data_IF_406030276861
#
_entry.id   IF_406030276861
#
_cell.length_a   1.000
_cell.length_b   1.000
_cell.length_c   1.000
_cell.angle_alpha   90.00
_cell.angle_beta   90.00
_cell.angle_gamma   90.00
#
_symmetry.space_group_name_H-M   'P 1'
#
loop_
_entity.id
_entity.type
_entity.pdbx_description
1 polymer ?
#
# COMPACT_ATOMS: atom_id res chain seq x y z
N UNK A 1 -47.54 35.13 -85.70
CA UNK A 1 -46.99 35.71 -84.82
C UNK A 1 -46.77 34.37 -83.44
N UNK A 2 -45.78 34.07 -82.96
CA UNK A 2 -45.29 33.58 -82.19
C UNK A 2 -44.83 34.30 -80.72
N UNK A 3 -45.30 33.70 -79.80
CA UNK A 3 -45.16 34.26 -78.62
C UNK A 3 -44.22 33.31 -77.57
N UNK A 4 -43.17 33.67 -77.24
CA UNK A 4 -42.52 32.76 -76.62
C UNK A 4 -42.88 32.60 -75.14
N UNK A 5 -43.27 31.00 -74.57
CA UNK A 5 -43.15 30.96 -73.02
C UNK A 5 -41.50 30.89 -71.95
N UNK A 6 -41.60 31.97 -71.26
CA UNK A 6 -40.80 31.74 -70.46
C UNK A 6 -40.70 30.94 -69.08
N UNK A 7 -40.38 29.92 -68.79
CA UNK A 7 -40.26 28.41 -67.87
C UNK A 7 -39.16 29.47 -66.74
N UNK A 8 -39.91 29.38 -65.61
CA UNK A 8 -39.39 29.64 -64.26
C UNK A 8 -38.93 28.41 -63.61
N UNK A 9 -37.45 28.45 -63.96
CA UNK A 9 -36.52 27.47 -63.42
C UNK A 9 -36.37 27.63 -61.65
N UNK A 10 -37.27 26.75 -60.46
CA UNK A 10 -37.15 26.87 -58.93
C UNK A 10 -35.93 26.28 -58.81
N UNK A 11 -34.85 26.64 -58.38
CA UNK A 11 -33.81 25.96 -57.53
C UNK A 11 -33.92 25.81 -56.36
N UNK A 12 -34.29 24.70 -55.76
CA UNK A 12 -34.06 24.11 -54.63
C UNK A 12 -32.65 23.96 -54.02
N UNK A 13 -32.52 24.98 -53.08
CA UNK A 13 -31.40 24.73 -52.23
C UNK A 13 -31.01 23.63 -50.95
N UNK A 14 -30.60 23.01 -51.07
CA UNK A 14 -31.15 21.89 -50.06
C UNK A 14 -29.08 22.34 -49.24
N UNK A 15 -30.18 22.79 -48.11
CA UNK A 15 -29.41 22.94 -46.95
C UNK A 15 -29.01 21.96 -45.96
N UNK A 16 -27.88 21.28 -46.35
CA UNK A 16 -27.25 20.45 -45.39
C UNK A 16 -26.51 20.56 -44.16
N UNK A 17 -27.46 20.44 -43.00
CA UNK A 17 -27.05 20.64 -41.75
C UNK A 17 -25.67 19.69 -41.37
N UNK A 18 -24.82 20.16 -41.15
CA UNK A 18 -23.62 19.45 -41.15
C UNK A 18 -23.75 19.50 -39.18
N UNK A 19 -23.96 18.22 -38.81
CA UNK A 19 -24.00 17.73 -37.45
C UNK A 19 -23.22 17.42 -37.54
N UNK A 20 -21.70 18.54 -36.62
CA UNK A 20 -20.78 18.53 -35.96
C UNK A 20 -21.31 17.93 -34.83
N UNK A 21 -21.21 16.76 -34.73
CA UNK A 21 -21.17 15.97 -32.97
C UNK A 21 -20.02 16.25 -32.57
N UNK A 22 -20.18 17.33 -31.52
CA UNK A 22 -18.89 17.51 -30.93
C UNK A 22 -18.81 15.85 -30.29
N UNK A 23 -17.55 15.37 -30.18
CA UNK A 23 -17.29 14.19 -29.76
C UNK A 23 -16.63 13.98 -28.26
N UNK A 24 -17.60 14.04 -26.93
CA UNK A 24 -17.48 13.87 -26.12
C UNK A 24 -16.20 13.43 -26.02
N UNK A 25 -15.09 14.31 -25.60
CA UNK A 25 -13.79 14.01 -25.04
C UNK A 25 -13.64 12.94 -23.85
N UNK A 26 -13.48 11.94 -23.84
CA UNK A 26 -13.31 11.12 -22.90
C UNK A 26 -12.27 11.78 -21.92
N UNK A 27 -12.87 11.97 -20.28
CA UNK A 27 -12.65 12.43 -19.02
C UNK A 27 -10.76 11.84 -19.04
N UNK A 28 -10.18 12.39 -19.00
CA UNK A 28 -8.71 12.06 -19.18
C UNK A 28 -7.76 12.24 -17.52
N UNK A 29 -7.80 11.27 -16.61
CA UNK A 29 -6.95 11.69 -15.68
C UNK A 29 -5.81 12.20 -15.47
N UNK A 30 -5.82 13.40 -14.62
CA UNK A 30 -5.12 14.11 -14.63
C UNK A 30 -3.97 13.60 -13.92
N UNK A 31 -2.68 14.31 -13.86
CA UNK A 31 -1.49 14.07 -13.01
C UNK A 31 -1.96 14.36 -11.35
N UNK A 32 -1.62 13.75 -10.39
CA UNK A 32 -1.53 14.13 -8.49
C UNK A 32 -1.08 15.48 -8.72
N UNK A 33 -1.71 16.22 -8.08
CA UNK A 33 -1.47 17.99 -8.08
C UNK A 33 -1.11 18.13 -6.60
N UNK A 34 -0.55 18.76 -5.89
CA UNK A 34 -0.17 19.46 -4.41
C UNK A 34 -1.95 19.26 -3.55
N UNK A 35 -1.91 19.23 -2.59
CA UNK A 35 -3.00 19.48 -1.99
C UNK A 35 -2.69 20.62 -0.85
N UNK A 36 -3.80 21.66 -0.86
CA UNK A 36 -3.15 22.37 0.18
C UNK A 36 -2.82 22.15 1.67
N UNK A 37 -2.03 22.36 2.25
CA UNK A 37 -2.01 22.29 3.43
C UNK A 37 -2.86 22.65 4.56
N UNK A 38 -3.68 23.65 4.46
CA UNK A 38 -5.01 23.01 5.54
C UNK A 38 -6.24 23.52 4.83
N UNK A 39 -6.97 23.03 5.17
CA UNK A 39 -8.20 23.07 4.79
C UNK A 39 -8.55 22.79 2.99
N UNK A 40 -8.45 21.42 2.78
CA UNK A 40 -9.24 21.09 1.64
C UNK A 40 -10.31 20.86 1.30
N UNK A 41 -11.52 21.41 0.87
CA UNK A 41 -12.59 21.64 0.77
C UNK A 41 -12.87 19.35 0.01
N UNK A 42 -12.12 19.11 -0.44
CA UNK A 42 -12.49 17.38 -0.96
C UNK A 42 -11.90 16.61 0.42
N UNK A 43 -13.02 15.92 0.06
CA UNK A 43 -12.91 15.19 1.44
C UNK A 43 -11.37 14.22 1.33
N UNK A 44 -10.70 13.72 2.38
CA UNK A 44 -9.69 12.50 2.68
C UNK A 44 -10.23 11.39 2.14
N UNK A 45 -9.59 10.83 1.55
CA UNK A 45 -10.48 8.71 1.09
C UNK A 45 -10.70 8.20 2.63
N UNK A 46 -11.90 7.67 2.43
CA UNK A 46 -12.66 7.42 3.26
C UNK A 46 -11.73 6.15 4.60
N UNK A 47 -11.39 5.98 5.52
CA UNK A 47 -11.36 4.86 6.25
C UNK A 47 -11.94 3.84 5.83
N UNK A 48 -11.30 2.65 5.75
CA UNK A 48 -11.96 1.11 4.86
C UNK A 48 -13.11 1.01 6.22
N UNK A 49 -14.33 0.75 5.46
CA UNK A 49 -15.20 -0.13 6.40
C UNK A 49 -15.03 -1.06 6.38
N UNK A 50 -15.28 -1.86 7.37
CA UNK A 50 -15.62 -3.17 7.94
C UNK A 50 -16.99 -4.10 7.24
N UNK A 51 -17.46 -4.70 6.33
CA UNK A 51 -18.17 -5.46 6.12
C UNK A 51 -18.04 -6.84 6.70
N UNK A 52 -18.84 -7.28 7.90
CA UNK A 52 -18.87 -8.60 8.65
C UNK A 52 -19.66 -9.76 7.80
N UNK A 53 -20.37 -9.77 6.53
CA UNK A 53 -21.32 -10.28 5.97
C UNK A 53 -20.31 -11.30 4.92
N UNK A 54 -19.00 -10.74 4.27
CA UNK A 54 -18.51 -11.72 3.37
C UNK A 54 -17.49 -12.65 4.10
N UNK A 55 -17.70 -14.24 3.95
CA UNK A 55 -16.87 -14.85 4.93
C UNK A 55 -16.47 -15.85 3.44
N UNK A 56 -15.08 -15.26 3.36
CA UNK A 56 -14.46 -16.43 1.99
C UNK A 56 -13.27 -17.44 2.22
N UNK A 57 -13.61 -18.46 1.95
CA UNK A 57 -12.67 -19.21 2.43
C UNK A 57 -11.36 -18.93 1.89
N UNK A 58 -10.22 -19.72 2.56
CA UNK A 58 -8.89 -19.66 2.51
C UNK A 58 -7.93 -20.24 1.49
N UNK A 59 -7.60 -19.59 0.15
CA UNK A 59 -7.08 -19.93 -1.21
C UNK A 59 -5.57 -19.26 -0.35
N UNK A 60 -4.64 -20.30 -1.33
CA UNK A 60 -3.41 -20.44 -1.54
C UNK A 60 -3.19 -19.51 -2.96
N UNK A 61 -2.56 -18.21 -2.94
CA UNK A 61 -2.05 -17.17 -3.98
C UNK A 61 -0.78 -16.86 -4.26
N UNK A 62 -0.57 -17.36 -5.59
CA UNK A 62 0.79 -17.27 -6.14
C UNK A 62 1.04 -15.71 -5.52
N UNK A 63 2.03 -15.41 -4.89
CA UNK A 63 2.70 -13.88 -4.84
C UNK A 63 4.08 -13.98 -5.60
N UNK A 64 4.27 -12.88 -6.14
CA UNK A 64 5.75 -12.49 -6.65
C UNK A 64 6.39 -11.36 -5.73
N UNK A 65 7.76 -11.63 -5.57
CA UNK A 65 8.14 -10.64 -5.27
C UNK A 65 8.82 -9.77 -6.29
N UNK A 66 8.48 -8.21 -6.19
CA UNK A 66 9.04 -7.29 -7.16
C UNK A 66 9.34 -6.32 -5.77
N UNK A 67 11.02 -6.22 -5.64
CA UNK A 67 11.82 -5.82 -5.18
C UNK A 67 12.16 -6.57 -3.52
N UNK A 68 11.25 -6.21 -2.59
CA UNK A 68 11.10 -6.39 -1.08
C UNK A 68 9.66 -6.76 -0.97
N UNK A 69 8.65 -6.68 -1.80
CA UNK A 69 7.33 -6.15 -1.61
C UNK A 69 6.41 -7.67 -2.35
N UNK A 70 5.38 -8.11 -2.05
CA UNK A 70 4.46 -9.11 -2.58
C UNK A 70 3.70 -8.85 -3.24
N UNK A 71 3.08 -8.96 -4.40
CA UNK A 71 2.53 -9.02 -5.38
C UNK A 71 1.33 -10.00 -5.36
N UNK A 72 -0.13 -9.54 -5.87
CA UNK A 72 -0.85 -10.90 -6.32
C UNK A 72 -1.44 -10.02 -7.59
N UNK A 73 -2.03 -11.87 -8.02
CA UNK A 73 -2.97 -11.53 -9.02
C UNK A 73 -4.45 -11.15 -9.01
N UNK A 74 -4.62 -9.89 -9.29
CA UNK A 74 -6.38 -9.94 -9.63
C UNK A 74 -6.94 -9.69 -10.92
N UNK A 75 -8.24 -9.55 -10.43
CA UNK A 75 -9.25 -9.10 -11.72
C UNK A 75 -9.70 -7.67 -11.40
N UNK A 76 -10.00 -7.00 -12.25
CA UNK A 76 -10.64 -5.63 -12.63
C UNK A 76 -12.23 -5.76 -13.55
N UNK A 77 -13.41 -5.85 -12.67
CA UNK A 77 -14.02 -5.99 -13.97
C UNK A 77 -14.22 -7.20 -14.71
N UNK A 78 -13.85 -8.14 -14.52
CA UNK A 78 -13.34 -9.90 -14.81
C UNK A 78 -11.87 -9.51 -15.94
N UNK A 79 -11.83 -8.90 -16.12
CA UNK A 79 -10.18 -8.15 -17.10
C UNK A 79 -9.24 -8.34 -16.45
N UNK A 80 -8.26 -8.95 -16.96
CA UNK A 80 -6.77 -9.59 -16.10
C UNK A 80 -6.58 -10.78 -16.59
N UNK A 81 -5.44 -11.50 -15.56
CA UNK A 81 -4.64 -11.22 -14.40
C UNK A 81 -3.87 -10.09 -14.30
N UNK A 82 -4.00 -8.68 -13.26
CA UNK A 82 -3.32 -7.64 -13.43
C UNK A 82 -2.36 -7.89 -11.85
N UNK A 83 -1.02 -7.50 -12.04
CA UNK A 83 -0.29 -7.45 -10.89
C UNK A 83 -0.56 -6.58 -9.64
N UNK A 84 -1.16 -6.28 -8.97
CA UNK A 84 -1.12 -5.86 -7.50
C UNK A 84 0.27 -5.78 -6.59
N UNK A 85 0.33 -4.84 -6.04
CA UNK A 85 0.91 -5.06 -4.98
C UNK A 85 0.24 -5.26 -3.45
N UNK A 86 0.78 -5.81 -2.47
CA UNK A 86 -0.26 -5.77 -1.19
C UNK A 86 0.23 -4.87 -0.12
N UNK A 87 -0.85 -4.15 0.57
CA UNK A 87 -0.34 -3.27 1.28
C UNK A 87 -1.71 -2.43 2.00
N UNK A 88 -0.50 -3.10 3.36
CA UNK A 88 -1.22 -2.92 4.89
C UNK A 88 -0.96 -1.67 4.91
N UNK A 89 -0.15 -0.85 4.78
CA UNK A 89 -0.25 0.79 5.38
C UNK A 89 -1.61 1.51 4.31
N UNK A 90 -1.73 1.12 3.38
CA UNK A 90 -3.11 2.20 2.22
C UNK A 90 -4.20 2.10 2.82
N UNK A 91 -4.84 2.82 2.98
CA UNK A 91 -6.46 2.58 3.29
C UNK A 91 -7.39 2.61 2.19
N UNK A 92 -6.96 2.32 1.01
CA UNK A 92 -7.62 2.37 -0.52
C UNK A 92 -6.75 1.83 -1.27
N UNK A 93 -7.31 0.73 -2.26
CA UNK A 93 -6.60 0.20 -3.50
C UNK A 93 -6.04 1.06 -4.36
N UNK A 94 -5.15 1.07 -5.35
CA UNK A 94 -4.96 1.78 -6.11
C UNK A 94 -4.86 1.08 -7.53
N UNK A 95 -5.51 1.59 -8.80
CA UNK A 95 -5.50 0.47 -9.99
C UNK A 95 -4.31 2.19 -10.92
N UNK A 96 -3.37 0.96 -11.69
CA UNK A 96 -2.81 1.80 -12.61
C UNK A 96 -3.05 2.51 -13.78
N UNK A 97 -2.46 3.68 -14.24
CA UNK A 97 -3.16 4.32 -15.19
C UNK A 97 -3.70 4.03 -16.88
N UNK A 98 -2.55 2.66 -16.99
CA UNK A 98 -3.11 1.76 -18.15
C UNK A 98 -4.07 0.84 -17.96
N UNK A 99 -3.93 0.15 -16.97
CA UNK A 99 -5.48 -0.17 -16.86
C UNK A 99 -6.72 0.41 -16.64
N UNK A 100 -6.56 1.78 -15.74
CA UNK A 100 -7.56 2.52 -16.02
C UNK A 100 -8.32 3.06 -17.44
N UNK A 101 -7.28 3.37 -18.53
CA UNK A 101 -7.34 3.98 -19.84
C UNK A 101 -8.13 2.36 -20.60
N UNK A 102 -7.13 1.17 -20.43
CA UNK A 102 -7.61 -0.09 -21.32
C UNK A 102 -9.05 -0.11 -21.28
N UNK A 103 -9.50 -0.42 -19.53
CA UNK A 103 -10.63 -0.64 -19.51
C UNK A 103 -11.42 0.11 -19.61
N UNK A 104 -11.38 1.54 -19.78
CA UNK A 104 -12.08 2.54 -20.15
C UNK A 104 -13.06 2.91 -18.82
N UNK A 105 -12.18 2.94 -17.46
CA UNK A 105 -12.88 2.80 -16.19
C UNK A 105 -13.56 4.54 -16.18
N UNK A 106 -15.01 4.68 -15.25
CA UNK A 106 -15.33 6.04 -15.75
C UNK A 106 -14.88 6.59 -14.19
N UNK A 107 -14.74 7.62 -14.37
CA UNK A 107 -14.10 8.82 -13.74
C UNK A 107 -14.83 8.88 -12.32
N UNK A 108 -14.42 9.09 -11.10
CA UNK A 108 -15.38 8.93 -9.60
C UNK A 108 -14.69 10.69 -9.38
N UNK A 109 -15.47 11.02 -8.05
CA UNK A 109 -14.82 11.89 -7.48
C UNK A 109 -13.31 12.07 -6.81
N UNK A 110 -12.46 13.04 -7.07
CA UNK A 110 -11.64 13.34 -7.00
C UNK A 110 -11.00 13.27 -5.29
N UNK A 111 -9.82 12.80 -4.88
CA UNK A 111 -9.66 12.84 -3.09
C UNK A 111 -8.39 13.06 -2.79
N UNK A 112 -8.15 13.57 -1.94
CA UNK A 112 -6.95 14.13 -1.01
C UNK A 112 -6.05 12.63 -1.04
N UNK A 113 -4.93 12.34 -1.24
CA UNK A 113 -4.28 10.94 -1.17
C UNK A 113 -3.11 11.60 -0.15
N UNK A 114 -3.10 11.06 1.26
CA UNK A 114 -1.86 11.40 2.22
C UNK A 114 -0.63 9.61 1.84
N UNK A 115 0.01 10.18 0.79
CA UNK A 115 0.86 9.65 0.24
C UNK A 115 2.27 9.61 1.60
N UNK A 116 3.26 8.46 1.19
CA UNK A 116 4.14 8.74 2.35
C UNK A 116 5.21 9.98 1.73
N UNK A 117 5.55 10.51 0.75
CA UNK A 117 6.18 11.81 0.40
C UNK A 117 5.36 12.99 0.28
N UNK A 118 4.09 12.81 0.21
CA UNK A 118 2.82 14.15 0.09
C UNK A 118 1.71 14.29 0.27
N UNK A 119 0.85 15.06 0.37
CA UNK A 119 -0.33 15.06 0.05
C UNK A 119 -0.86 15.52 -1.23
N UNK A 120 -1.11 14.69 -2.29
CA UNK A 120 -2.22 15.45 -3.19
C UNK A 120 -3.48 14.64 -3.29
N UNK A 121 -3.97 16.35 -4.51
CA UNK A 121 -5.28 15.35 -5.09
C UNK A 121 -5.07 14.71 -5.82
N UNK A 122 -5.46 13.63 -6.30
CA UNK A 122 -5.80 12.59 -7.52
C UNK A 122 -7.07 11.91 -7.43
N UNK A 123 -7.21 11.83 -8.82
CA UNK A 123 -8.27 11.57 -9.90
C UNK A 123 -8.64 9.95 -9.50
N UNK A 124 -9.83 9.85 -9.17
CA UNK A 124 -10.63 8.21 -8.60
C UNK A 124 -10.95 8.00 -9.84
N UNK A 125 -10.97 6.36 -9.94
CA UNK A 125 -11.76 5.98 -11.22
C UNK A 125 -13.18 5.01 -10.48
N UNK A 126 -13.54 4.56 -10.98
CA UNK A 126 -15.08 3.54 -10.41
C UNK A 126 -14.44 2.21 -11.05
N UNK A 127 -14.30 1.37 -10.05
CA UNK A 127 -14.39 -0.02 -10.19
C UNK A 127 -15.45 -0.51 -10.19
N UNK A 128 -16.47 -1.76 -10.90
CA UNK A 128 -17.50 -2.50 -10.57
C UNK A 128 -17.44 -3.60 -9.58
N UNK A 129 -16.03 -4.30 -9.86
CA UNK A 129 -15.27 -5.60 -9.10
C UNK A 129 -14.05 -5.41 -9.16
N UNK A 130 -13.78 -6.07 -7.69
CA UNK A 130 -12.36 -6.14 -8.22
C UNK A 130 -12.18 -7.56 -7.33
N UNK A 131 -11.71 -8.69 -7.95
CA UNK A 131 -11.63 -9.95 -7.89
C UNK A 131 -10.18 -10.14 -7.03
N UNK A 132 -10.04 -10.90 -6.36
CA UNK A 132 -8.77 -11.42 -5.86
C UNK A 132 -8.72 -12.79 -5.25
N UNK A 133 -8.57 -13.74 -5.40
CA UNK A 133 -9.22 -15.21 -5.54
C UNK A 133 -10.37 -15.56 -5.22
N UNK A 134 -10.77 -15.91 -4.37
CA UNK A 134 -12.31 -16.13 -3.98
C UNK A 134 -13.13 -15.22 -3.60
N UNK A 135 -12.33 -13.82 -3.70
CA UNK A 135 -12.88 -12.47 -2.86
C UNK A 135 -13.38 -11.52 -3.97
N UNK A 136 -14.47 -11.04 -4.31
CA UNK A 136 -14.59 -9.81 -5.11
C UNK A 136 -15.52 -8.84 -4.23
N UNK A 137 -14.97 -7.58 -4.16
CA UNK A 137 -15.31 -6.44 -3.87
C UNK A 137 -16.15 -5.69 -4.76
N UNK A 138 -17.02 -4.99 -4.63
CA UNK A 138 -18.13 -4.21 -5.87
C UNK A 138 -17.71 -2.63 -5.06
N UNK A 139 -18.00 -2.44 -6.33
CA UNK A 139 -18.74 -0.39 -6.10
C UNK A 139 -17.42 0.36 -5.96
N UNK A 140 -15.91 0.18 -6.13
CA UNK A 140 -14.83 0.56 -5.56
C UNK A 140 -14.77 2.07 -6.04
N UNK A 141 -14.30 2.69 -5.62
CA UNK A 141 -13.62 3.87 -6.15
C UNK A 141 -12.37 4.78 -5.31
N UNK A 142 -11.06 3.86 -6.28
CA UNK A 142 -10.02 3.68 -6.20
C UNK A 142 -9.64 4.88 -6.90
N UNK A 143 -7.93 5.71 -6.55
CA UNK A 143 -6.93 6.42 -6.95
C UNK A 143 -6.53 5.66 -8.15
N UNK A 144 -6.38 5.99 -9.64
CA UNK A 144 -5.64 5.72 -10.67
C UNK A 144 -4.10 6.75 -10.38
N UNK A 145 -3.27 5.70 -10.58
CA UNK A 145 -2.07 5.98 -10.30
C UNK A 145 -0.77 5.81 -11.49
N UNK A 146 -0.05 6.24 -11.89
CA UNK A 146 0.92 5.50 -12.62
C UNK A 146 1.88 4.47 -11.95
N UNK A 147 1.97 3.49 -12.68
CA UNK A 147 2.78 2.22 -12.45
C UNK A 147 4.14 2.20 -12.24
N UNK A 148 4.63 2.81 -12.47
CA UNK A 148 6.32 3.38 -12.06
C UNK A 148 6.01 3.64 -10.88
N UNK A 149 5.50 4.74 -10.59
CA UNK A 149 5.41 5.36 -8.90
C UNK A 149 4.50 4.63 -8.05
N UNK A 150 4.14 3.60 -8.56
CA UNK A 150 3.35 2.52 -7.73
C UNK A 150 4.26 1.15 -7.74
N UNK A 151 4.89 1.01 -8.65
CA UNK A 151 5.51 0.01 -8.48
C UNK A 151 5.09 -1.33 -9.14
N UNK A 152 4.31 -1.21 -9.68
CA UNK A 152 3.13 -2.58 -9.87
C UNK A 152 2.00 -1.87 -10.56
N UNK A 153 0.94 -3.35 -11.41
CA UNK A 153 -0.09 -2.76 -12.19
C UNK A 153 -0.79 -2.21 -11.37
N UNK A 154 -0.89 -1.94 -9.70
CA UNK A 154 -1.44 -1.19 -9.29
C UNK A 154 -1.16 -1.86 -7.30
N UNK A 155 -2.50 -1.34 -6.56
CA UNK A 155 -1.73 -2.00 -5.47
C UNK A 155 -3.19 -2.52 -4.58
N UNK A 156 -3.32 -3.05 -3.57
CA UNK A 156 -4.05 -4.03 -2.96
C UNK A 156 -4.15 -3.22 -1.38
N UNK A 157 -5.26 -2.54 -1.03
CA UNK A 157 -5.26 -1.61 0.53
C UNK A 157 -6.09 -2.41 1.48
N UNK A 158 -6.75 -1.54 2.61
CA UNK A 158 -7.37 -2.48 3.21
C UNK A 158 -8.55 -2.35 3.20
N UNK A 159 -8.72 -1.79 2.43
CA UNK A 159 -10.39 -1.70 1.70
C UNK A 159 -10.99 -2.97 1.01
N UNK A 160 -9.85 -3.82 0.61
CA UNK A 160 -9.80 -5.19 0.09
C UNK A 160 -9.62 -6.23 1.31
N UNK A 161 -8.56 -5.75 2.23
CA UNK A 161 -7.77 -6.40 2.87
C UNK A 161 -8.83 -6.75 4.83
N UNK A 162 -9.22 -5.63 4.99
CA UNK A 162 -9.75 -5.60 6.33
C UNK A 162 -10.51 -6.68 7.14
N UNK A 163 -11.29 -7.55 6.61
CA UNK A 163 -12.11 -8.54 6.73
C UNK A 163 -11.18 -10.06 6.72
N UNK A 164 -9.81 -10.02 6.00
CA UNK A 164 -9.25 -10.78 5.70
C UNK A 164 -8.23 -11.61 6.67
N UNK A 165 -7.23 -12.47 6.97
CA UNK A 165 -6.36 -12.89 7.38
C UNK A 165 -5.05 -12.86 6.32
N UNK A 166 -4.45 -12.32 6.22
CA UNK A 166 -3.12 -12.23 5.52
C UNK A 166 -2.49 -13.24 5.44
N UNK A 167 -2.13 -14.47 5.33
CA UNK A 167 -0.64 -15.04 5.64
C UNK A 167 0.60 -14.46 4.56
N UNK A 168 1.75 -14.03 4.66
CA UNK A 168 2.60 -14.14 3.70
C UNK A 168 3.86 -14.81 4.11
N UNK A 169 3.84 -15.34 2.85
CA UNK A 169 4.77 -17.28 3.27
C UNK A 169 6.05 -16.32 2.45
N UNK A 170 6.95 -16.05 2.50
CA UNK A 170 8.29 -15.34 1.91
C UNK A 170 9.20 -16.58 1.39
N UNK A 171 9.61 -17.52 2.67
CA UNK A 171 10.10 -18.73 1.30
C UNK A 171 9.60 -18.79 0.54
N UNK A 172 8.42 -19.50 0.10
CA UNK A 172 7.48 -19.65 -0.51
C UNK A 172 7.07 -18.67 -1.75
N UNK A 173 7.12 -17.48 -1.31
CA UNK A 173 6.58 -16.41 -2.05
C UNK A 173 4.73 -16.69 -2.08
N UNK A 174 4.34 -16.64 -1.42
CA UNK A 174 3.01 -16.76 -1.73
C UNK A 174 2.26 -16.03 -0.52
N UNK A 175 1.07 -15.50 -0.86
CA UNK A 175 0.29 -15.22 0.01
C UNK A 175 -1.03 -15.87 -0.13
N UNK A 176 -1.67 -16.48 1.08
CA UNK A 176 -2.91 -16.72 1.73
C UNK A 176 -3.62 -15.97 2.34
N UNK A 177 -4.94 -15.86 1.74
CA UNK A 177 -5.56 -15.30 1.94
C UNK A 177 -6.87 -15.50 2.72
N UNK A 178 -6.80 -15.85 3.95
CA UNK A 178 -7.94 -16.36 5.00
C UNK A 178 -9.14 -15.69 5.36
N UNK A 179 -10.13 -16.46 5.62
CA UNK A 179 -11.32 -16.03 6.56
C UNK A 179 -10.66 -15.98 8.08
N UNK A 180 -11.08 -14.62 8.38
CA UNK A 180 -10.69 -14.08 9.79
C UNK A 180 -11.96 -14.45 10.71
N UNK A 181 -13.08 -14.85 10.13
CA UNK A 181 -13.90 -14.99 11.19
C UNK A 181 -13.72 -16.90 11.50
N UNK A 182 -12.36 -17.91 11.16
CA UNK A 182 -12.16 -19.00 11.50
C UNK A 182 -10.86 -18.91 12.46
N UNK A 183 -11.00 -19.97 13.50
CA UNK A 183 -9.24 -19.65 14.36
C UNK A 183 -8.48 -19.62 13.61
N UNK A 184 -7.27 -18.88 13.42
CA UNK A 184 -6.30 -19.08 12.68
C UNK A 184 -5.47 -20.31 13.29
N UNK A 185 -4.64 -20.93 12.25
CA UNK A 185 -4.17 -22.29 12.24
C UNK A 185 -2.33 -21.49 13.60
N UNK A 186 -2.60 -22.22 14.33
CA UNK A 186 -0.99 -22.52 14.64
C UNK A 186 -0.36 -22.47 13.87
N UNK A 187 1.20 -21.30 13.92
CA UNK A 187 2.22 -21.66 13.01
C UNK A 187 3.44 -22.25 14.32
N UNK A 188 4.37 -22.94 14.07
CA UNK A 188 5.14 -23.60 14.93
C UNK A 188 6.18 -22.47 15.16
N UNK A 189 6.38 -22.33 16.33
CA UNK A 189 7.77 -21.30 16.70
C UNK A 189 7.38 -19.63 16.07
N UNK A 190 5.99 -19.51 16.38
CA UNK A 190 5.31 -18.06 16.07
C UNK A 190 5.71 -17.30 17.44
N UNK A 191 5.65 -16.18 17.26
CA UNK A 191 5.46 -14.93 18.50
C UNK A 191 4.46 -14.34 17.94
N UNK A 192 3.27 -14.00 18.91
CA UNK A 192 1.78 -13.70 18.12
C UNK A 192 2.37 -12.33 19.04
N UNK A 193 1.89 -10.67 18.15
CA UNK A 193 1.77 -9.58 18.92
C UNK A 193 0.56 -8.99 18.45
N UNK A 194 -0.34 -8.37 19.54
CA UNK A 194 -1.44 -7.83 19.52
C UNK A 194 -1.16 -6.21 19.51
N UNK A 195 -1.85 -5.91 18.25
CA UNK A 195 -1.81 -4.59 18.29
C UNK A 195 -3.27 -3.54 18.25
N UNK A 196 -2.89 -2.59 17.84
CA UNK A 196 -4.58 -1.50 17.99
C UNK A 196 -4.91 -1.49 16.86
N UNK A 197 -6.16 -1.23 16.16
CA UNK A 197 -6.10 -0.66 15.11
C UNK A 197 -6.88 1.03 15.00
N UNK A 198 -5.92 1.59 14.13
CA UNK A 198 -6.34 3.04 13.65
C UNK A 198 -7.08 2.89 12.05
N UNK A 199 -7.78 3.37 11.71
CA UNK A 199 -8.21 3.32 10.26
C UNK A 199 -8.45 2.65 9.47
N UNK A 200 -7.91 0.99 10.21
CA UNK A 200 -7.83 -0.31 9.17
C UNK A 200 -7.20 -0.77 9.49
N UNK A 201 -5.67 0.18 9.69
CA UNK A 201 -4.56 -0.65 9.51
C UNK A 201 -3.80 -1.11 11.15
N UNK A 202 -3.29 -2.03 11.46
CA UNK A 202 -2.97 -2.30 12.48
C UNK A 202 -1.37 -1.97 12.60
N UNK A 203 -1.51 -1.16 14.34
CA UNK A 203 -0.56 -0.67 14.90
C UNK A 203 -0.28 -1.42 16.31
N UNK A 204 1.54 -1.89 15.85
CA UNK A 204 1.69 -2.45 17.11
C UNK A 204 1.92 -1.45 18.39
N UNK A 205 1.83 -1.53 19.61
CA UNK A 205 1.79 -0.78 20.52
C UNK A 205 2.84 -1.42 21.91
N UNK A 206 3.38 -2.60 21.33
CA UNK A 206 4.31 -3.38 22.43
C UNK A 206 6.10 -3.53 21.71
N UNK A 207 6.18 -2.19 21.16
CA UNK A 207 7.44 -2.02 20.25
C UNK A 207 8.16 -1.07 21.54
N UNK A 208 9.41 -1.62 21.11
CA UNK A 208 10.56 -0.77 22.43
C UNK A 208 11.79 -0.13 21.43
N UNK A 209 13.08 0.63 21.30
CA UNK A 209 13.90 0.43 20.74
C UNK A 209 14.80 1.48 22.30
N UNK A 210 15.63 -0.29 22.50
CA UNK A 210 16.18 0.18 24.15
C UNK A 210 14.82 0.56 25.48
N UNK A 211 15.33 1.29 25.59
CA UNK A 211 14.24 1.77 26.63
C UNK A 211 12.79 2.55 26.33
N UNK A 212 13.27 2.70 25.14
CA UNK A 212 11.86 4.00 24.36
C UNK A 212 10.78 3.23 24.24
N UNK A 213 9.58 3.23 24.36
CA UNK A 213 8.65 2.53 23.44
C UNK A 213 7.78 3.77 22.26
N UNK A 214 7.84 2.50 21.69
CA UNK A 214 7.09 3.22 20.29
C UNK A 214 6.26 2.81 19.59
N UNK A 215 4.94 3.05 18.70
CA UNK A 215 4.21 2.69 18.01
C UNK A 215 5.03 2.19 16.64
N UNK A 216 4.09 1.20 16.25
CA UNK A 216 4.74 0.40 14.81
C UNK A 216 3.88 0.50 14.17
N UNK A 217 3.42 0.88 12.78
CA UNK A 217 2.26 0.43 12.31
C UNK A 217 3.62 -0.53 10.85
N UNK A 218 2.32 -1.55 10.36
CA UNK A 218 2.99 -2.74 9.93
C UNK A 218 2.51 -2.35 8.30
N UNK A 219 3.34 -1.85 7.25
CA UNK A 219 3.16 -1.38 5.78
C UNK A 219 4.28 -2.54 5.39
N UNK A 220 3.41 -3.46 4.94
CA UNK A 220 3.80 -4.47 3.42
C UNK A 220 4.08 -3.58 2.02
N UNK A 221 3.39 -2.48 1.79
CA UNK A 221 3.64 -1.58 0.92
C UNK A 221 5.02 -0.76 0.54
N UNK A 222 5.74 -0.31 2.10
CA UNK A 222 6.93 0.11 2.05
C UNK A 222 8.26 -0.52 1.81
N UNK A 223 8.89 -0.08 1.48
CA UNK A 223 10.08 -1.03 0.89
C UNK A 223 10.95 -0.89 2.05
N UNK A 224 11.38 0.17 2.79
CA UNK A 224 12.03 0.37 3.81
C UNK A 224 11.31 0.22 5.33
N UNK A 225 11.74 0.42 6.20
CA UNK A 225 11.53 0.99 7.35
C UNK A 225 11.57 2.49 7.57
N UNK A 226 10.38 3.02 8.23
CA UNK A 226 10.60 4.71 8.11
C UNK A 226 10.35 5.44 9.83
N UNK A 227 11.04 5.91 10.19
CA UNK A 227 10.40 6.65 11.24
C UNK A 227 10.32 8.01 11.70
N UNK A 228 9.37 8.85 12.15
CA UNK A 228 9.06 10.01 12.48
C UNK A 228 10.41 10.97 12.97
N UNK A 229 10.32 11.99 12.97
CA UNK A 229 11.37 12.61 13.67
C UNK A 229 11.47 12.53 15.35
N UNK A 230 10.18 12.31 15.85
CA UNK A 230 10.37 11.95 17.37
C UNK A 230 11.14 11.15 17.30
N UNK A 231 11.12 9.67 17.23
CA UNK A 231 12.06 8.58 17.13
C UNK A 231 13.33 8.82 17.04
N UNK A 232 13.71 9.70 15.81
CA UNK A 232 15.05 10.13 15.49
C UNK A 232 15.69 10.67 16.84
N UNK A 233 14.54 11.80 17.21
CA UNK A 233 15.91 12.67 18.07
C UNK A 233 16.18 12.28 19.39
N UNK A 234 15.26 11.38 19.21
CA UNK A 234 15.27 10.33 20.98
C UNK A 234 16.37 9.41 20.85
N UNK A 235 16.14 8.72 19.92
CA UNK A 235 17.34 7.51 19.47
C UNK A 235 18.95 7.62 18.93
N UNK A 236 18.91 9.07 18.24
CA UNK A 236 20.18 9.29 17.30
C UNK A 236 20.88 10.28 18.37
N UNK A 237 21.87 9.68 18.49
CA UNK A 237 22.98 10.37 19.61
C UNK A 237 24.09 11.54 18.58
N UNK A 238 23.96 13.28 19.65
CA UNK A 238 24.42 14.00 18.33
C UNK A 238 25.61 13.98 17.59
N UNK A 239 26.18 12.66 17.58
CA UNK A 239 27.42 12.35 16.38
C UNK A 239 27.14 11.15 15.52
N UNK A 240 26.04 11.18 15.37
CA UNK A 240 25.75 10.04 14.27
C UNK A 240 25.60 10.46 12.88
N UNK A 241 26.51 9.60 12.19
CA UNK A 241 26.14 10.15 10.91
C UNK A 241 25.18 9.88 10.24
N UNK A 242 24.27 10.76 9.46
CA UNK A 242 23.99 9.95 8.50
C UNK A 242 23.94 10.02 7.24
N UNK A 243 23.08 8.58 6.19
CA UNK A 243 23.09 9.50 5.02
C UNK A 243 21.96 9.07 4.58
N UNK A 244 21.97 10.31 3.53
CA UNK A 244 20.46 10.44 2.65
C UNK A 244 20.42 9.65 1.67
N UNK A 245 19.35 8.86 1.62
CA UNK A 245 18.64 8.25 0.51
C UNK A 245 17.20 8.79 0.10
N UNK A 246 17.66 8.41 -1.72
CA UNK A 246 16.38 8.76 -2.32
C UNK A 246 15.15 8.02 -2.07
N UNK A 247 13.75 8.41 -1.54
CA UNK A 247 12.73 8.06 -1.51
C UNK A 247 11.49 8.30 -2.49
N UNK A 248 10.69 7.66 -3.16
CA UNK A 248 9.51 8.22 -3.98
C UNK A 248 8.45 7.41 -3.52
N UNK A 249 7.49 8.54 -3.77
CA UNK A 249 6.43 8.61 -3.22
C UNK A 249 5.22 7.49 -4.75
N UNK A 250 4.22 7.11 -4.52
CA UNK A 250 2.96 6.68 -5.45
C UNK A 250 2.22 7.50 -6.11
N UNK A 251 2.56 9.25 -5.67
CA UNK A 251 2.51 10.66 -6.78
C UNK A 251 3.74 10.65 -7.36
N UNK A 252 4.82 10.01 -7.29
CA UNK A 252 6.23 10.53 -8.20
C UNK A 252 6.42 11.79 -7.66
N UNK A 253 6.94 12.03 -6.09
CA UNK A 253 7.44 12.67 -5.54
C UNK A 253 8.40 12.28 -4.46
N UNK A 254 9.42 12.53 -4.70
CA UNK A 254 10.73 12.15 -4.07
C UNK A 254 10.82 12.95 -2.92
N UNK A 255 11.77 12.46 -1.73
CA UNK A 255 12.10 13.02 -0.90
C UNK A 255 13.43 12.18 -0.68
N UNK A 256 14.24 13.39 0.57
CA UNK A 256 15.55 12.59 1.02
C UNK A 256 15.63 12.60 2.68
N UNK A 257 15.05 11.49 2.98
CA UNK A 257 15.33 10.89 4.42
C UNK A 257 16.50 10.19 4.85
N UNK A 258 16.78 10.66 5.99
CA UNK A 258 18.22 10.34 6.87
C UNK A 258 17.55 8.93 7.33
N UNK A 259 19.22 8.22 7.03
CA UNK A 259 19.12 6.99 7.29
C UNK A 259 20.38 7.10 8.37
N UNK A 260 19.32 6.62 9.59
CA UNK A 260 20.59 6.01 10.79
C UNK A 260 20.03 4.61 11.22
N UNK A 261 21.37 4.08 12.00
CA UNK A 261 21.04 2.49 12.14
C UNK A 261 20.38 2.52 13.73
N UNK A 262 19.40 2.06 13.77
CA UNK A 262 19.01 1.37 15.85
C UNK A 262 19.64 0.39 16.26
N UNK A 263 20.59 0.66 17.40
CA UNK A 263 20.89 -0.41 17.49
C UNK A 263 20.15 -2.38 17.87
N UNK A 264 18.63 -1.67 18.38
CA UNK A 264 18.24 -2.60 19.37
C UNK A 264 16.51 -2.29 18.75
N UNK A 265 15.62 -3.27 17.93
CA UNK A 265 14.09 -3.19 18.29
C UNK A 265 13.36 -4.00 18.52
N UNK A 266 12.73 -3.99 19.82
CA UNK A 266 12.33 -5.14 19.74
C UNK A 266 10.33 -5.16 19.83
N UNK A 267 9.89 -5.77 18.98
CA UNK A 267 8.77 -6.54 18.48
C UNK A 267 8.15 -7.67 19.76
N UNK A 268 7.21 -7.28 20.67
CA UNK A 268 7.21 -8.38 21.53
C UNK A 268 8.40 -9.56 21.63
N UNK A 269 8.34 -10.51 21.92
CA UNK A 269 9.57 -11.07 21.70
C UNK A 269 10.57 -11.79 20.88
N UNK A 270 10.88 -10.80 19.60
CA UNK A 270 11.52 -10.80 18.94
C UNK A 270 12.82 -9.11 18.79
N UNK A 271 13.67 -9.79 18.97
CA UNK A 271 14.83 -8.94 18.98
C UNK A 271 15.33 -8.83 17.66
N UNK A 272 15.63 -7.24 16.90
CA UNK A 272 16.25 -7.20 15.28
C UNK A 272 17.30 -6.35 16.16
N UNK A 273 18.78 -5.98 15.94
CA UNK A 273 19.81 -5.22 16.26
C UNK A 273 20.38 -5.26 14.73
N UNK A 274 21.09 -3.97 15.06
CA UNK A 274 21.58 -2.68 14.14
C UNK A 274 20.38 -2.70 12.94
N UNK A 275 19.13 -2.45 12.85
CA UNK A 275 18.30 -2.23 11.74
C UNK A 275 18.34 -0.46 11.41
N UNK A 276 19.04 -0.14 10.02
CA UNK A 276 18.95 0.60 9.43
C UNK A 276 17.29 1.32 9.43
N UNK A 277 16.95 2.51 9.52
CA UNK A 277 15.77 3.14 9.48
C UNK A 277 16.20 4.78 8.85
N UNK A 278 15.02 4.62 7.74
CA UNK A 278 14.92 5.90 7.42
C UNK A 278 13.80 7.03 8.19
N UNK A 279 14.35 8.20 8.34
CA UNK A 279 13.54 8.82 9.10
C UNK A 279 12.99 10.35 8.42
N UNK A 280 11.70 11.02 8.47
CA UNK A 280 11.30 11.69 7.83
C UNK A 280 9.78 11.99 8.47
N UNK A 281 9.39 13.20 7.80
CA UNK A 281 8.27 13.86 8.88
C UNK A 281 7.00 13.14 7.59
N UNK A 282 6.68 12.53 7.57
CA UNK A 282 5.35 11.94 6.73
C UNK A 282 4.39 12.17 6.92
N UNK A 283 3.28 12.53 6.02
CA UNK A 283 1.62 12.66 5.70
C UNK A 283 1.08 11.37 6.94
N UNK A 284 1.46 10.20 6.40
CA UNK A 284 0.51 9.28 7.66
C UNK A 284 0.58 9.11 9.03
N UNK A 285 1.95 9.72 9.28
CA UNK A 285 2.06 9.74 10.95
C UNK A 285 1.64 10.66 11.30
N UNK A 286 0.73 11.98 10.86
CA UNK A 286 -0.72 12.99 11.30
C UNK A 286 -1.91 12.01 10.81
N UNK A 287 -2.04 11.50 9.87
CA UNK A 287 -2.97 10.79 9.72
C UNK A 287 -3.85 9.84 10.59
N UNK A 288 -2.56 9.16 11.47
CA UNK A 288 -3.02 7.88 11.93
C UNK A 288 -2.38 8.83 13.81
N UNK A 289 -2.35 9.76 13.77
CA UNK A 289 -2.41 10.50 14.85
C UNK A 289 -1.16 9.74 16.02
N UNK A 290 -0.48 9.44 15.45
CA UNK A 290 1.47 9.59 15.65
C UNK A 290 2.35 9.95 15.66
N UNK A 291 2.05 10.98 14.96
CA UNK A 291 3.36 12.02 15.06
C UNK A 291 3.98 12.69 15.52
N UNK A 292 3.65 13.17 16.92
CA UNK A 292 3.81 13.52 18.18
C UNK A 292 4.32 12.32 19.30
N UNK A 293 4.19 11.40 18.80
CA UNK A 293 5.11 10.43 19.48
C UNK A 293 6.17 9.42 18.98
N UNK A 294 7.42 8.73 19.68
CA UNK A 294 7.95 7.99 19.08
C UNK A 294 7.36 6.93 18.03
N UNK A 295 7.73 6.78 16.57
CA UNK A 295 6.46 5.68 15.54
C UNK A 295 7.49 5.40 15.00
N UNK A 296 6.99 4.00 14.15
CA UNK A 296 7.53 3.90 13.01
C UNK A 296 6.77 3.03 11.97
N UNK A 297 6.94 3.00 10.36
CA UNK A 297 6.33 2.25 9.61
C UNK A 297 7.15 0.86 9.09
N UNK A 298 6.76 -0.13 9.44
CA UNK A 298 7.85 -1.63 9.91
C UNK A 298 7.63 -1.70 8.42
N UNK A 299 8.47 -1.53 7.30
CA UNK A 299 8.36 -1.50 6.17
C UNK A 299 9.04 -3.64 5.79
N UNK A 300 8.47 -3.61 4.32
CA UNK A 300 8.93 -4.82 3.86
C UNK A 300 10.68 -5.32 3.93
N UNK A 301 11.25 -4.89 3.90
CA UNK A 301 13.02 -4.83 4.54
C UNK A 301 12.64 -5.88 6.34
N UNK A 302 12.00 -5.43 6.82
CA UNK A 302 11.72 -6.58 8.14
C UNK A 302 11.19 -7.55 7.98
N UNK A 303 9.96 -7.35 7.29
CA UNK A 303 9.04 -8.29 7.24
C UNK A 303 9.17 -9.83 6.56
N UNK A 304 10.17 -9.80 5.79
CA UNK A 304 10.90 -10.15 4.66
C UNK A 304 11.69 -11.41 5.40
N UNK A 305 12.42 -11.02 6.44
CA UNK A 305 13.21 -11.30 7.23
C UNK A 305 12.77 -12.82 8.37
N UNK A 306 11.29 -12.33 7.89
CA UNK A 306 10.58 -13.62 8.95
C UNK A 306 10.38 -14.93 7.72
N UNK A 307 10.35 -16.00 8.13
CA UNK A 307 9.87 -16.90 7.55
C UNK A 307 7.86 -16.70 6.58
N UNK A 308 7.43 -16.40 7.78
CA UNK A 308 5.95 -16.17 7.63
C UNK A 308 6.08 -14.99 8.56
N UNK A 309 5.09 -14.77 7.40
CA UNK A 309 3.88 -12.94 8.75
C UNK A 309 2.49 -13.47 8.26
N UNK A 310 1.79 -13.03 9.64
CA UNK A 310 0.33 -13.48 9.15
C UNK A 310 -0.35 -11.82 9.88
N UNK A 311 -1.20 -11.03 9.21
CA UNK A 311 -1.81 -10.12 9.64
C UNK A 311 -2.99 -10.27 9.46
N UNK A 312 -3.71 -10.55 10.62
CA UNK A 312 -5.13 -10.64 11.27
C UNK A 312 -5.72 -8.78 11.69
N UNK A 313 -6.43 -8.03 10.83
CA UNK A 313 -7.15 -7.18 10.95
C UNK A 313 -8.58 -6.98 11.81
N UNK A 314 -8.73 -7.93 11.94
CA UNK A 314 -9.91 -8.71 12.96
C UNK A 314 -9.61 -8.71 14.40
N UNK A 315 -8.82 -9.66 14.51
CA UNK A 315 -8.32 -10.17 15.81
C UNK A 315 -7.40 -9.31 16.12
N UNK A 316 -6.87 -8.24 15.35
CA UNK A 316 -5.47 -7.10 15.95
C UNK A 316 -4.56 -8.25 16.04
N UNK A 317 -4.15 -8.96 15.32
CA UNK A 317 -2.82 -9.60 15.63
C UNK A 317 -2.11 -9.62 14.92
N UNK A 318 -0.78 -9.40 14.65
CA UNK A 318 0.64 -9.89 13.79
C UNK A 318 1.58 -11.07 14.19
N UNK A 319 1.08 -12.17 13.39
CA UNK A 319 1.87 -13.28 13.44
C UNK A 319 2.93 -13.60 13.35
N UNK A 320 4.39 -13.72 13.86
CA UNK A 320 5.68 -13.53 12.99
C UNK A 320 5.99 -14.91 13.50
N UNK A 321 6.47 -15.98 12.24
CA UNK A 321 7.21 -16.95 12.05
C UNK A 321 8.31 -17.10 11.73
N UNK A 322 9.31 -17.34 13.11
CA UNK A 322 10.81 -17.13 12.71
C UNK A 322 11.53 -18.17 11.35
N UNK A 323 12.45 -17.98 10.70
CA UNK A 323 13.42 -18.86 9.84
C UNK A 323 13.60 -20.23 10.95
N UNK A 324 13.84 -21.24 10.50
CA UNK A 324 14.38 -22.31 11.55
C UNK A 324 15.90 -22.35 11.80
N UNK A 325 16.58 -21.65 10.12
CA UNK A 325 18.08 -21.96 10.45
C UNK A 325 18.61 -20.17 9.62
N UNK A 326 19.41 -19.72 10.88
CA UNK A 326 19.89 -18.49 10.25
C UNK A 326 21.32 -18.81 11.74
N UNK A 327 22.36 -19.51 10.83
CA UNK A 327 23.19 -19.63 12.04
C UNK A 327 23.55 -18.36 13.03
N UNK A 328 23.30 -17.17 13.33
CA UNK A 328 23.66 -16.27 14.27
C UNK A 328 22.26 -15.40 14.25
N UNK A 329 20.51 -15.93 14.33
CA UNK A 329 20.11 -15.00 14.39
C UNK A 329 19.56 -14.31 12.31
N UNK A 330 18.43 -13.37 12.27
CA UNK A 330 17.86 -13.40 11.42
C UNK A 330 18.61 -12.22 11.09
N UNK A 331 19.22 -12.65 8.98
CA UNK A 331 19.86 -11.30 8.68
C UNK A 331 18.99 -9.96 7.89
N UNK A 332 18.79 -9.07 8.50
CA UNK A 332 18.41 -8.25 7.20
C UNK A 332 19.14 -7.71 6.24
N UNK A 333 19.07 -8.01 5.15
CA UNK A 333 20.11 -7.74 3.85
C UNK A 333 19.34 -6.13 4.05
N UNK A 334 19.84 -4.86 4.25
CA UNK A 334 19.41 -4.01 4.04
C UNK A 334 20.12 -3.39 2.73
N UNK A 335 19.85 -2.32 1.77
CA UNK A 335 20.51 -1.45 0.58
C UNK A 335 21.86 -1.63 0.74
N UNK A 336 22.59 -1.94 -0.65
CA UNK A 336 24.14 -1.52 -0.37
C UNK A 336 24.80 -2.32 0.80
N UNK A 337 25.89 -1.69 0.79
CA UNK A 337 26.75 -2.44 1.90
C UNK A 337 27.17 -2.27 3.05
N UNK A 338 25.80 -2.22 3.36
CA UNK A 338 24.94 -2.36 4.60
C UNK A 338 25.58 -3.92 5.35
N UNK A 339 26.31 -3.98 6.71
CA UNK A 339 26.07 -5.04 7.14
C UNK A 339 24.71 -5.27 7.92
N UNK A 340 24.63 -6.63 7.52
CA UNK A 340 23.02 -7.15 7.74
C UNK A 340 22.77 -6.71 9.40
N UNK A 341 21.27 -6.78 9.39
CA UNK A 341 21.01 -6.66 10.78
C UNK A 341 20.77 -8.20 11.07
N UNK A 342 20.76 -8.50 12.31
CA UNK A 342 20.51 -9.97 12.80
C UNK A 342 19.37 -10.12 13.74
N UNK A 343 17.84 -10.73 13.41
CA UNK A 343 17.34 -10.73 14.42
C UNK A 343 17.86 -12.05 15.37
N UNK A 344 18.21 -12.34 17.06
CA UNK A 344 18.07 -13.07 17.26
C UNK A 344 16.98 -13.99 18.15
N UNK A 345 16.51 -15.04 18.16
CA UNK A 345 15.45 -15.76 18.93
C UNK A 345 16.36 -15.91 20.36
N UNK A 346 15.52 -15.85 21.22
CA UNK A 346 16.26 -16.30 22.38
C UNK A 346 16.38 -18.10 22.85
N UNK A 347 15.96 -18.32 21.62
CA UNK A 347 16.66 -20.11 21.32
C UNK A 347 17.57 -20.03 20.69
N UNK A 348 18.92 -20.05 21.04
CA UNK A 348 20.18 -20.72 20.18
C UNK A 348 20.35 -21.50 19.90
N UNK A 349 19.47 -22.75 19.96
CA UNK A 349 19.58 -24.10 19.76
C UNK A 349 18.80 -25.02 18.71
N UNK A 350 18.50 -24.47 17.94
CA UNK A 350 17.21 -24.74 16.88
C UNK A 350 17.92 -25.27 15.83
N UNK A 351 19.64 -25.28 15.33
CA UNK A 351 20.05 -25.58 14.14
C UNK A 351 21.34 -26.68 14.62
N UNK A 352 20.52 -27.53 15.50
CA UNK A 352 21.23 -29.17 15.53
C UNK A 352 20.13 -30.07 14.34
#
# INVERSE_FOLDING_TARGET
MLVPRHGLVLLLAALIASNTGTAAQTPRISKPRPAPPSVSTMPALPPAIIDDTLAIGGQDLKARQVETRLSVEVQINGHGPYRFIVDSGADTSVVGLRIARDLQLPLGTPAVLNGMTERSIVDRVKVDSLTLGPTTIENLQVPALSEGDVGGEGMIGIDALVRQRILMDFDKRQIKVEDATRPAKALPNEVVVIGRRSRGQLILTHVRAGSLSLDAVIDTGAEMTIGNPILRDKLVRRHQKFELVKAFGVTGKEIDPQVAVIPELQIGGILIRNLPVAFADLPPFHVFGIADEPALFLGADVLQTFRKVSLDFRARKVRFQLRRCSPAGFVVQTWGDYHGTRLSSADTNLCT
#
